data_IF_071307762427
#
_entry.id   IF_071307762427
#
_cell.length_a   1.000
_cell.length_b   1.000
_cell.length_c   1.000
_cell.angle_alpha   90.00
_cell.angle_beta   90.00
_cell.angle_gamma   90.00
#
_symmetry.space_group_name_H-M   'P 1'
#
loop_
_entity.id
_entity.type
_entity.pdbx_description
1 polymer ?
#
# COMPACT_ATOMS: atom_id res chain seq x y z
N UNK A 1 26.68 -31.10 -10.26
CA UNK A 1 25.79 -29.84 -11.01
C UNK A 1 26.23 -29.46 -12.59
N UNK A 2 27.09 -29.36 -13.21
CA UNK A 2 27.27 -29.67 -14.83
C UNK A 2 27.31 -30.60 -15.33
N UNK A 3 26.69 -31.96 -15.21
CA UNK A 3 26.21 -32.69 -15.36
C UNK A 3 24.83 -33.09 -15.57
N UNK A 4 24.22 -32.74 -13.90
CA UNK A 4 22.64 -32.37 -13.99
C UNK A 4 21.92 -31.65 -15.07
N UNK A 5 22.43 -29.55 -15.15
CA UNK A 5 22.19 -29.30 -15.57
C UNK A 5 22.36 -29.85 -17.50
N UNK A 6 23.34 -30.52 -17.82
CA UNK A 6 23.72 -31.08 -19.06
C UNK A 6 22.48 -32.24 -19.72
N UNK A 7 22.03 -33.03 -18.16
CA UNK A 7 20.78 -34.11 -18.48
C UNK A 7 19.62 -33.42 -19.11
N UNK A 8 19.66 -31.99 -17.53
CA UNK A 8 18.10 -32.01 -18.03
C UNK A 8 18.12 -30.71 -19.21
N UNK A 9 18.83 -30.50 -19.97
CA UNK A 9 18.96 -29.59 -20.80
C UNK A 9 18.43 -30.30 -22.34
N UNK A 10 19.73 -31.62 -22.07
CA UNK A 10 19.08 -32.62 -23.18
C UNK A 10 16.97 -33.33 -23.32
N UNK A 11 17.13 -33.70 -21.97
CA UNK A 11 15.95 -34.13 -21.40
C UNK A 11 14.61 -32.45 -22.11
N UNK A 12 14.55 -31.56 -21.79
CA UNK A 12 13.63 -30.73 -22.10
C UNK A 12 13.75 -30.16 -23.68
N UNK A 13 15.01 -30.54 -24.23
CA UNK A 13 15.31 -30.64 -25.80
C UNK A 13 13.92 -31.55 -26.42
N UNK A 14 13.60 -32.67 -25.98
CA UNK A 14 13.00 -34.04 -26.31
C UNK A 14 11.67 -33.99 -25.22
N UNK A 15 10.78 -33.00 -26.05
CA UNK A 15 9.33 -33.25 -24.55
C UNK A 15 8.82 -34.10 -24.53
N UNK A 16 9.01 -35.10 -26.06
CA UNK A 16 8.10 -36.63 -25.62
C UNK A 16 8.66 -37.42 -24.61
N UNK A 17 9.69 -37.18 -24.14
CA UNK A 17 10.29 -37.86 -23.03
C UNK A 17 10.47 -37.48 -21.62
N UNK A 18 10.05 -36.13 -21.74
CA UNK A 18 9.16 -35.35 -20.62
C UNK A 18 8.05 -36.05 -19.67
N UNK A 19 7.64 -36.46 -20.94
CA UNK A 19 5.72 -36.71 -20.24
C UNK A 19 5.14 -35.78 -19.30
N UNK A 20 4.77 -36.43 -18.30
CA UNK A 20 4.39 -35.24 -16.78
C UNK A 20 5.60 -35.57 -15.74
N UNK A 21 6.22 -34.42 -15.41
CA UNK A 21 7.57 -34.21 -14.49
C UNK A 21 7.45 -33.05 -13.54
N UNK A 22 8.23 -33.60 -12.39
CA UNK A 22 8.59 -33.01 -11.22
C UNK A 22 9.63 -32.22 -11.33
N UNK A 23 10.00 -31.24 -11.31
CA UNK A 23 11.69 -30.72 -10.51
C UNK A 23 11.05 -30.24 -9.07
N UNK A 24 11.76 -31.54 -7.77
CA UNK A 24 11.79 -30.69 -6.63
C UNK A 24 12.99 -30.03 -6.17
N UNK A 25 12.95 -29.21 -5.67
CA UNK A 25 14.24 -28.54 -4.98
C UNK A 25 14.44 -28.83 -3.53
N UNK A 26 15.11 -29.12 -2.69
CA UNK A 26 15.51 -29.31 -1.49
C UNK A 26 16.80 -28.64 -0.68
N UNK A 27 16.61 -28.17 0.43
CA UNK A 27 17.44 -27.61 1.18
C UNK A 27 17.37 -28.35 3.07
N UNK A 28 18.52 -28.78 3.06
CA UNK A 28 18.59 -29.67 4.13
C UNK A 28 18.10 -28.90 5.46
N UNK A 29 17.65 -28.85 6.81
CA UNK A 29 17.61 -27.70 7.70
C UNK A 29 18.26 -28.14 8.64
N UNK A 30 18.76 -26.77 9.41
CA UNK A 30 19.80 -27.36 10.53
C UNK A 30 21.27 -27.80 10.35
N UNK A 31 21.67 -27.85 8.91
CA UNK A 31 22.95 -28.59 8.34
C UNK A 31 23.95 -27.15 9.18
N UNK A 32 23.86 -26.58 9.25
CA UNK A 32 24.62 -25.22 10.24
C UNK A 32 24.57 -25.29 11.22
N UNK A 33 23.85 -25.61 12.19
CA UNK A 33 23.49 -25.68 13.63
C UNK A 33 24.67 -27.47 13.85
N UNK A 34 24.50 -28.09 13.14
CA UNK A 34 24.94 -29.72 12.99
C UNK A 34 26.52 -29.45 13.16
N UNK A 35 26.64 -28.43 11.90
CA UNK A 35 27.97 -27.76 11.94
C UNK A 35 29.23 -27.15 13.39
N UNK A 36 28.17 -26.60 13.80
CA UNK A 36 28.46 -25.59 14.38
C UNK A 36 28.62 -26.35 15.75
N UNK A 37 27.55 -27.22 15.94
CA UNK A 37 27.49 -27.83 17.37
C UNK A 37 28.29 -29.27 17.68
N UNK A 38 28.56 -29.97 16.47
CA UNK A 38 29.16 -31.25 16.07
C UNK A 38 30.36 -31.73 15.16
N UNK A 39 30.54 -30.58 14.69
CA UNK A 39 32.01 -30.52 13.35
C UNK A 39 31.55 -30.72 12.20
N UNK A 40 32.20 -30.21 11.05
CA UNK A 40 32.22 -30.41 9.63
C UNK A 40 31.97 -31.79 9.55
N UNK A 41 32.57 -33.11 10.03
CA UNK A 41 32.82 -34.60 9.93
C UNK A 41 31.18 -34.97 10.22
N UNK A 42 30.80 -34.71 11.25
CA UNK A 42 29.24 -35.10 10.99
C UNK A 42 27.99 -34.33 9.94
N UNK A 43 28.47 -33.02 9.65
CA UNK A 43 27.12 -32.47 8.79
C UNK A 43 27.65 -32.81 7.41
N UNK A 44 28.92 -33.76 7.13
CA UNK A 44 29.57 -34.46 5.82
C UNK A 44 28.53 -35.81 6.04
N UNK A 45 28.46 -36.20 6.92
CA UNK A 45 27.13 -37.63 7.27
C UNK A 45 26.20 -37.35 7.13
N UNK A 46 25.80 -36.20 7.63
CA UNK A 46 24.19 -35.85 7.88
C UNK A 46 24.04 -35.56 6.25
N UNK A 47 24.81 -34.71 5.15
CA UNK A 47 24.80 -35.12 3.91
C UNK A 47 25.04 -36.16 3.23
N UNK A 48 26.20 -37.37 3.71
CA UNK A 48 26.51 -38.31 2.77
C UNK A 48 24.88 -39.48 3.23
N UNK A 49 24.27 -39.13 4.36
CA UNK A 49 23.17 -39.91 4.60
C UNK A 49 21.98 -39.78 3.58
N UNK A 50 21.60 -38.45 3.76
CA UNK A 50 20.57 -37.78 2.50
C UNK A 50 20.73 -38.22 1.09
N UNK A 51 21.88 -38.19 0.46
CA UNK A 51 22.49 -38.52 -0.56
C UNK A 51 22.18 -39.84 -0.88
N UNK A 52 21.93 -40.97 0.05
CA UNK A 52 22.57 -42.35 0.12
C UNK A 52 20.47 -42.25 0.47
N UNK A 53 19.46 -41.93 0.90
CA UNK A 53 18.48 -41.93 1.09
C UNK A 53 17.58 -41.79 -0.23
N UNK A 54 18.03 -40.71 -1.28
CA UNK A 54 18.04 -40.21 -2.08
C UNK A 54 17.73 -41.46 -3.12
N UNK A 55 19.52 -42.04 -3.28
CA UNK A 55 19.28 -43.66 -4.20
C UNK A 55 18.68 -43.85 -4.52
N UNK A 56 18.26 -44.77 -3.00
CA UNK A 56 17.85 -45.54 -2.31
C UNK A 56 16.36 -45.85 -2.56
N UNK A 57 15.65 -44.36 -2.65
CA UNK A 57 14.30 -44.36 -2.50
C UNK A 57 13.73 -43.40 -3.36
N UNK A 58 14.62 -43.46 -5.00
CA UNK A 58 14.10 -43.00 -6.27
C UNK A 58 14.41 -43.58 -7.51
N UNK A 59 13.18 -43.83 -8.21
CA UNK A 59 12.71 -44.83 -9.10
C UNK A 59 14.24 -44.68 -10.12
N UNK A 60 14.81 -45.74 -10.82
CA UNK A 60 15.38 -45.74 -11.78
C UNK A 60 15.08 -44.83 -13.04
N UNK A 61 15.69 -43.83 -13.60
CA UNK A 61 16.15 -43.22 -14.49
C UNK A 61 15.64 -41.69 -13.84
N UNK A 62 14.98 -41.34 -12.39
CA UNK A 62 14.81 -40.04 -11.28
C UNK A 62 16.76 -39.60 -12.02
N UNK A 63 16.68 -37.93 -12.01
CA UNK A 63 17.99 -37.66 -12.46
C UNK A 63 17.80 -36.73 -10.70
N UNK A 64 19.03 -37.08 -10.12
CA UNK A 64 19.45 -36.31 -8.76
C UNK A 64 20.80 -35.72 -8.90
N UNK A 65 20.93 -34.46 -8.08
CA UNK A 65 22.37 -33.75 -8.05
C UNK A 65 22.15 -33.03 -6.52
N UNK A 66 23.18 -33.36 -6.16
CA UNK A 66 23.65 -31.94 -5.12
C UNK A 66 24.20 -30.89 -5.88
N UNK A 67 23.47 -29.42 -5.92
CA UNK A 67 23.56 -28.26 -6.21
C UNK A 67 25.09 -27.90 -5.40
N UNK A 68 24.56 -27.35 -3.90
CA UNK A 68 26.16 -26.78 -2.99
C UNK A 68 25.70 -27.19 -1.30
N UNK A 69 26.59 -26.97 -0.93
CA UNK A 69 25.78 -27.77 0.57
C UNK A 69 25.07 -28.31 0.87
N UNK A 70 24.19 -28.23 1.54
CA UNK A 70 22.51 -28.58 1.55
C UNK A 70 21.73 -28.29 0.56
N UNK A 71 22.20 -27.91 -0.71
CA UNK A 71 20.82 -28.03 -1.59
C UNK A 71 20.91 -29.12 -2.36
N UNK A 72 19.95 -29.87 -2.98
CA UNK A 72 19.54 -31.19 -3.80
C UNK A 72 18.57 -30.71 -4.79
N UNK A 73 18.58 -31.42 -5.92
CA UNK A 73 17.57 -31.22 -6.74
C UNK A 73 17.16 -32.79 -7.25
N UNK A 74 16.22 -33.37 -7.61
CA UNK A 74 14.89 -34.41 -8.35
C UNK A 74 14.30 -33.97 -9.04
N UNK A 75 14.28 -34.38 -10.39
CA UNK A 75 13.96 -34.46 -11.00
C UNK A 75 13.23 -36.16 -11.81
N UNK A 76 12.01 -35.79 -11.63
CA UNK A 76 10.99 -37.27 -11.56
C UNK A 76 10.73 -36.44 -13.27
N UNK A 77 10.71 -37.46 -13.94
CA UNK A 77 10.14 -37.49 -15.31
C UNK A 77 9.37 -38.44 -16.30
N UNK A 78 8.69 -38.67 -17.37
CA UNK A 78 8.50 -39.59 -18.36
C UNK A 78 7.06 -40.48 -17.34
N UNK A 79 6.24 -39.68 -16.67
CA UNK A 79 5.02 -40.10 -16.11
C UNK A 79 4.24 -39.72 -17.27
N UNK A 80 2.88 -40.77 -16.90
CA UNK A 80 1.49 -40.15 -17.71
C UNK A 80 1.02 -39.41 -16.50
N UNK A 81 0.87 -39.09 -15.30
CA UNK A 81 0.14 -38.05 -14.51
C UNK A 81 1.00 -37.57 -13.75
N UNK A 82 0.25 -36.54 -13.20
CA UNK A 82 0.71 -35.85 -11.58
C UNK A 82 0.60 -36.55 -10.23
N UNK A 83 -0.11 -38.00 -10.56
CA UNK A 83 -0.87 -38.65 -9.13
C UNK A 83 0.50 -39.39 -8.70
N UNK A 84 1.26 -40.15 -10.56
CA UNK A 84 2.15 -41.09 -10.38
C UNK A 84 3.18 -40.40 -10.44
N UNK A 85 3.37 -39.26 -10.16
CA UNK A 85 4.69 -38.41 -9.68
C UNK A 85 4.63 -38.37 -8.21
N UNK A 86 3.57 -37.50 -7.65
CA UNK A 86 3.28 -37.13 -6.43
C UNK A 86 3.70 -38.80 -5.27
N UNK A 87 2.74 -40.14 -5.94
CA UNK A 87 2.98 -40.93 -5.21
C UNK A 87 4.52 -41.19 -4.86
N UNK A 88 5.78 -41.03 -5.93
CA UNK A 88 7.26 -41.02 -5.70
C UNK A 88 7.80 -40.02 -4.88
N UNK A 89 7.22 -38.79 -4.93
CA UNK A 89 7.89 -37.83 -4.09
C UNK A 89 7.32 -38.21 -2.58
N UNK A 90 5.95 -38.54 -2.36
CA UNK A 90 5.36 -38.85 -0.85
C UNK A 90 6.11 -40.17 -0.48
N UNK A 91 6.24 -41.03 -1.13
CA UNK A 91 7.40 -42.00 -0.64
C UNK A 91 8.17 -41.41 -0.40
N UNK A 92 9.64 -40.96 -1.11
CA UNK A 92 10.53 -39.94 -0.78
C UNK A 92 10.98 -39.61 0.27
N UNK A 93 10.15 -38.37 0.47
CA UNK A 93 9.73 -37.48 1.34
C UNK A 93 9.55 -38.30 2.96
N UNK A 94 8.58 -38.94 2.61
CA UNK A 94 8.52 -40.01 3.84
C UNK A 94 9.95 -40.88 4.09
N UNK A 95 10.62 -41.23 3.34
CA UNK A 95 11.59 -42.02 3.48
C UNK A 95 12.59 -41.09 4.25
N UNK A 96 12.76 -39.84 3.83
CA UNK A 96 13.69 -38.82 4.46
C UNK A 96 13.31 -38.79 5.50
N UNK A 97 12.01 -38.52 6.23
CA UNK A 97 12.04 -37.82 7.31
C UNK A 97 11.93 -39.45 8.35
N UNK A 98 12.17 -40.27 7.99
CA UNK A 98 12.49 -41.52 8.74
C UNK A 98 14.07 -41.93 8.86
N UNK A 99 14.67 -41.10 7.99
CA UNK A 99 16.15 -41.59 8.26
C UNK A 99 16.52 -41.14 8.81
N UNK A 100 17.71 -41.99 10.08
CA UNK A 100 18.17 -40.96 10.76
C UNK A 100 19.71 -41.10 10.40
N UNK A 101 20.86 -39.80 11.27
CA UNK A 101 22.10 -40.34 11.17
C UNK A 101 22.50 -40.00 12.83
N UNK A 102 23.25 -40.79 13.20
CA UNK A 102 23.62 -41.32 14.45
C UNK A 102 25.08 -40.04 14.64
N UNK A 103 24.45 -38.99 15.88
CA UNK A 103 25.52 -38.29 16.45
C UNK A 103 26.10 -39.27 17.31
N UNK A 104 27.63 -37.93 17.37
CA UNK A 104 28.42 -38.58 18.23
C UNK A 104 28.04 -38.99 20.02
N UNK A 105 27.18 -38.36 20.33
CA UNK A 105 26.23 -38.95 21.59
C UNK A 105 25.67 -40.19 21.34
N UNK A 106 25.12 -40.47 20.39
CA UNK A 106 25.07 -41.61 20.29
C UNK A 106 23.52 -41.82 19.84
N UNK A 107 22.81 -40.53 20.19
CA UNK A 107 21.60 -39.84 19.91
C UNK A 107 21.11 -39.86 18.35
N UNK A 108 19.90 -40.53 17.51
CA UNK A 108 19.89 -40.79 16.64
C UNK A 108 19.22 -38.99 16.09
N UNK A 109 19.46 -38.25 15.01
CA UNK A 109 19.26 -37.21 14.69
C UNK A 109 18.69 -37.38 13.34
N UNK A 110 17.06 -36.80 13.15
CA UNK A 110 16.30 -37.42 12.22
C UNK A 110 16.62 -36.21 10.73
N UNK A 111 16.57 -37.00 9.60
CA UNK A 111 17.14 -35.91 8.38
C UNK A 111 15.29 -34.79 8.12
N UNK A 112 15.79 -33.85 8.51
CA UNK A 112 14.54 -32.60 8.33
C UNK A 112 15.24 -31.98 6.75
N UNK A 113 14.05 -31.32 5.75
CA UNK A 113 14.57 -31.29 4.52
C UNK A 113 13.19 -29.73 4.49
N UNK A 114 13.45 -28.96 3.88
CA UNK A 114 12.68 -27.75 3.26
C UNK A 114 12.34 -27.74 1.94
N UNK A 115 11.37 -28.21 1.10
CA UNK A 115 11.55 -28.59 -0.09
C UNK A 115 10.36 -27.91 -0.73
N UNK A 116 10.50 -27.64 -2.18
CA UNK A 116 9.59 -26.73 -3.42
C UNK A 116 9.97 -27.88 -4.93
N UNK A 117 8.45 -28.21 -5.30
CA UNK A 117 8.01 -28.59 -6.74
C UNK A 117 7.63 -27.46 -7.56
N UNK A 118 8.08 -28.01 -8.62
CA UNK A 118 7.37 -27.18 -9.92
C UNK A 118 6.94 -27.95 -10.87
N UNK A 119 5.80 -28.16 -11.62
CA UNK A 119 5.44 -29.51 -12.62
C UNK A 119 5.60 -28.66 -14.00
N UNK A 120 6.10 -29.88 -14.75
CA UNK A 120 6.01 -29.75 -16.11
C UNK A 120 5.22 -30.42 -17.14
N UNK A 121 3.90 -29.71 -18.00
CA UNK A 121 4.42 -28.74 -18.31
C UNK A 121 3.74 -27.43 -17.91
N UNK A 122 2.51 -27.69 -16.56
CA UNK A 122 1.90 -26.70 -16.24
C UNK A 122 2.79 -25.71 -15.52
N UNK A 123 3.65 -25.66 -14.56
CA UNK A 123 4.44 -24.33 -14.09
C UNK A 123 5.56 -23.70 -15.08
N UNK A 124 5.69 -24.39 -15.79
CA UNK A 124 6.99 -24.49 -16.78
C UNK A 124 7.23 -25.40 -18.00
N UNK A 125 8.03 -24.44 -19.00
CA UNK A 125 7.53 -26.00 -20.29
C UNK A 125 9.81 -25.31 -20.41
N UNK A 126 9.97 -24.89 -19.54
CA UNK A 126 11.84 -25.07 -19.40
C UNK A 126 12.18 -24.96 -18.14
N UNK A 127 13.59 -25.50 -18.22
CA UNK A 127 14.33 -25.55 -16.49
C UNK A 127 14.47 -24.46 -15.95
N UNK A 128 14.93 -23.39 -16.52
CA UNK A 128 15.51 -22.38 -15.65
C UNK A 128 14.29 -21.79 -15.06
N UNK A 129 12.86 -21.84 -15.68
CA UNK A 129 11.25 -21.22 -15.15
C UNK A 129 11.29 -22.57 -14.08
N UNK A 130 11.21 -24.07 -14.56
CA UNK A 130 11.24 -24.91 -13.42
C UNK A 130 11.76 -25.13 -12.22
N UNK A 131 12.68 -24.56 -12.56
CA UNK A 131 14.17 -24.48 -11.41
C UNK A 131 13.77 -23.40 -10.81
N UNK A 132 13.74 -21.89 -11.00
CA UNK A 132 13.13 -21.09 -9.98
C UNK A 132 12.05 -21.15 -9.28
N UNK A 133 10.90 -21.81 -9.85
CA UNK A 133 9.61 -21.72 -9.37
C UNK A 133 9.29 -22.66 -7.71
N UNK A 134 10.41 -23.80 -8.61
CA UNK A 134 10.81 -24.87 -7.17
C UNK A 134 11.72 -24.30 -6.01
N UNK A 135 12.71 -23.24 -6.45
CA UNK A 135 13.29 -22.19 -5.78
C UNK A 135 12.20 -21.47 -4.64
N UNK A 136 11.72 -21.50 -5.29
CA UNK A 136 10.67 -19.81 -4.65
C UNK A 136 9.57 -21.13 -3.39
N UNK A 137 9.00 -22.00 -3.96
CA UNK A 137 8.54 -22.83 -3.28
C UNK A 137 9.20 -23.81 -2.13
N UNK A 138 10.31 -24.13 -2.07
CA UNK A 138 10.96 -24.22 -1.16
C UNK A 138 11.50 -22.82 -0.64
N UNK A 139 11.95 -21.53 -0.66
CA UNK A 139 11.80 -20.74 0.15
C UNK A 139 10.79 -20.30 0.97
N UNK A 140 9.81 -20.36 0.23
CA UNK A 140 8.39 -19.99 0.94
C UNK A 140 8.17 -21.22 2.29
N UNK A 141 8.35 -22.50 2.11
CA UNK A 141 8.57 -23.44 3.28
C UNK A 141 9.42 -22.93 4.59
N UNK A 142 10.69 -22.48 4.21
CA UNK A 142 11.56 -22.05 4.96
C UNK A 142 11.52 -21.08 5.75
N UNK A 143 10.92 -20.14 5.06
CA UNK A 143 9.99 -19.23 5.96
C UNK A 143 8.89 -18.90 6.92
N UNK A 144 7.91 -20.02 6.52
CA UNK A 144 6.56 -20.40 7.47
C UNK A 144 6.73 -21.73 8.37
N UNK A 145 7.15 -22.87 8.02
CA UNK A 145 6.90 -23.80 8.93
C UNK A 145 8.17 -24.87 8.05
N UNK A 146 9.22 -24.88 8.37
CA UNK A 146 10.40 -26.01 7.94
C UNK A 146 10.06 -27.31 7.87
N UNK A 147 10.37 -28.46 7.33
CA UNK A 147 10.73 -29.71 7.49
C UNK A 147 9.23 -30.20 7.10
N UNK A 148 9.12 -29.22 5.38
CA UNK A 148 7.77 -29.56 4.80
C UNK A 148 8.19 -29.66 3.41
N UNK A 149 7.32 -30.30 2.48
CA UNK A 149 7.20 -30.03 1.09
C UNK A 149 6.42 -29.24 0.29
N UNK A 150 6.40 -28.27 -0.31
CA UNK A 150 5.07 -28.07 -1.08
C UNK A 150 5.52 -27.48 -2.44
N UNK A 151 4.02 -27.32 -3.28
CA UNK A 151 4.16 -26.96 -4.94
C UNK A 151 3.93 -26.03 -5.00
N UNK A 152 4.81 -25.52 -6.23
CA UNK A 152 4.78 -23.93 -6.44
C UNK A 152 3.57 -23.83 -6.62
N UNK A 153 2.56 -22.06 -6.03
CA UNK A 153 1.72 -21.46 -6.41
C UNK A 153 1.87 -20.50 -7.07
N UNK A 154 1.16 -20.25 -8.55
CA UNK A 154 1.61 -19.07 -9.20
C UNK A 154 0.78 -18.20 -8.81
N UNK A 155 -0.45 -17.93 -8.03
CA UNK A 155 -1.35 -16.86 -7.21
C UNK A 155 -0.29 -16.35 -5.84
N UNK A 156 0.52 -17.28 -5.00
CA UNK A 156 1.60 -16.63 -4.16
C UNK A 156 2.96 -15.69 -4.95
N UNK A 157 3.39 -16.36 -6.18
CA UNK A 157 4.57 -15.78 -6.57
C UNK A 157 4.09 -14.52 -7.24
N UNK A 158 3.10 -14.57 -7.74
CA UNK A 158 2.13 -13.04 -8.38
C UNK A 158 2.07 -11.94 -7.40
N UNK A 159 1.80 -12.39 -5.79
CA UNK A 159 1.38 -11.67 -4.96
C UNK A 159 2.69 -10.81 -4.28
N UNK A 160 3.61 -12.10 -4.05
CA UNK A 160 4.85 -11.39 -4.13
C UNK A 160 5.64 -10.50 -4.68
N UNK A 161 6.01 -11.19 -5.79
CA UNK A 161 6.52 -10.12 -6.61
C UNK A 161 5.79 -8.89 -6.60
N UNK A 162 4.42 -8.75 -7.18
CA UNK A 162 4.04 -7.42 -6.41
C UNK A 162 3.90 -6.61 -5.55
N UNK A 163 4.09 -7.16 -4.36
CA UNK A 163 4.43 -6.85 -3.30
C UNK A 163 5.95 -6.35 -3.18
N UNK A 164 6.76 -7.10 -3.16
CA UNK A 164 8.19 -6.78 -3.36
C UNK A 164 8.19 -5.44 -5.09
N UNK A 165 7.50 -5.07 -5.33
CA UNK A 165 7.35 -4.18 -6.43
C UNK A 165 6.69 -3.20 -6.13
N UNK A 166 5.91 -2.93 -4.90
CA UNK A 166 5.21 -2.20 -4.13
C UNK A 166 6.37 -1.23 -3.48
N UNK A 167 6.91 -2.04 -2.90
CA UNK A 167 7.97 -1.34 -1.87
C UNK A 167 9.05 -1.10 -3.00
N UNK A 168 9.61 -1.71 -3.64
CA UNK A 168 10.59 -1.20 -4.20
C UNK A 168 9.98 0.56 -5.05
N UNK A 169 8.89 0.48 -5.70
CA UNK A 169 7.86 1.90 -5.75
C UNK A 169 8.03 2.69 -4.86
N UNK A 170 7.73 2.25 -3.66
CA UNK A 170 7.53 3.39 -2.39
C UNK A 170 8.89 3.50 -1.65
N UNK A 171 9.86 3.19 -1.48
CA UNK A 171 11.29 3.68 -1.36
C UNK A 171 11.62 4.50 -2.62
N UNK A 172 11.31 4.85 -3.77
CA UNK A 172 11.64 5.22 -5.09
C UNK A 172 10.75 6.57 -5.10
N UNK A 173 9.73 6.21 -4.50
CA UNK A 173 8.62 7.47 -4.20
C UNK A 173 9.57 8.78 -3.31
N UNK A 174 9.90 7.82 -2.00
CA UNK A 174 10.31 8.74 -0.93
C UNK A 174 11.29 9.43 -1.15
N UNK A 175 12.63 8.65 -1.68
CA UNK A 175 13.92 8.56 -2.32
C UNK A 175 13.45 10.00 -3.26
N UNK A 176 12.62 10.31 -4.04
CA UNK A 176 12.96 11.40 -5.61
C UNK A 176 11.41 12.32 -5.27
N UNK A 177 11.04 12.24 -3.92
CA UNK A 177 9.52 12.86 -3.85
C UNK A 177 8.45 12.30 -4.73
N UNK A 178 8.64 11.48 -5.49
CA UNK A 178 7.67 11.25 -7.01
C UNK A 178 6.41 11.25 -7.05
N UNK A 179 5.28 12.39 -6.37
CA UNK A 179 4.53 12.41 -6.34
C UNK A 179 3.88 13.77 -6.77
N UNK A 180 2.92 14.28 -7.33
CA UNK A 180 2.25 15.26 -7.85
C UNK A 180 0.72 15.81 -6.91
N UNK A 181 0.87 17.08 -7.43
CA UNK A 181 -0.58 17.24 -6.74
C UNK A 181 -1.62 17.92 -7.77
N UNK A 182 -3.00 17.38 -7.75
CA UNK A 182 -3.84 18.12 -8.07
C UNK A 182 -4.86 18.89 -7.13
N UNK A 183 -5.17 19.81 -7.35
CA UNK A 183 -5.76 21.52 -7.08
C UNK A 183 -7.31 20.91 -7.04
N UNK A 184 -8.17 20.91 -6.40
CA UNK A 184 -9.92 21.16 -6.70
C UNK A 184 -10.31 22.01 -5.86
N UNK A 185 -10.78 22.99 -6.72
CA UNK A 185 -11.61 24.59 -6.16
C UNK A 185 -12.69 24.23 -5.08
N UNK A 186 -12.49 25.42 -4.36
CA UNK A 186 -13.53 24.92 -3.28
C UNK A 186 -14.40 26.55 -3.24
N UNK A 187 -15.71 26.38 -3.49
CA UNK A 187 -16.30 27.54 -3.87
C UNK A 187 -16.93 28.63 -2.52
N UNK A 188 -17.01 29.66 -2.15
CA UNK A 188 -18.12 30.43 -1.61
C UNK A 188 -19.44 30.04 -2.21
N UNK A 189 -20.41 29.46 -1.26
CA UNK A 189 -22.18 29.40 -1.21
C UNK A 189 -22.63 30.75 -1.67
N UNK A 190 -21.86 31.80 -1.01
CA UNK A 190 -22.51 32.86 -1.61
C UNK A 190 -22.13 33.96 -2.59
N UNK A 191 -20.88 33.53 -3.15
CA UNK A 191 -20.85 34.38 -4.08
C UNK A 191 -20.61 33.81 -5.64
N UNK A 192 -20.29 32.04 -4.89
CA UNK A 192 -19.87 31.49 -6.58
C UNK A 192 -18.24 31.71 -6.83
N UNK A 193 -17.54 32.00 -6.18
CA UNK A 193 -16.04 32.72 -6.42
C UNK A 193 -15.18 31.39 -5.66
N UNK A 194 -14.13 31.32 -6.15
CA UNK A 194 -13.39 30.49 -5.72
C UNK A 194 -12.62 30.87 -4.21
N UNK A 195 -12.33 30.54 -3.39
CA UNK A 195 -11.79 30.87 -2.10
C UNK A 195 -10.75 30.23 -1.62
N UNK A 196 -10.69 28.90 -1.69
CA UNK A 196 -9.46 27.98 -1.46
C UNK A 196 -9.45 26.45 -3.02
N UNK A 197 -8.30 26.11 -2.16
CA UNK A 197 -8.23 24.84 -3.39
C UNK A 197 -7.56 23.84 -2.11
N UNK A 198 -7.95 22.51 -2.48
CA UNK A 198 -7.59 21.48 -1.76
C UNK A 198 -6.75 20.79 -2.60
N UNK A 199 -5.24 20.30 -1.94
CA UNK A 199 -4.17 19.74 -2.60
C UNK A 199 -4.67 18.06 -2.48
N UNK A 200 -4.82 17.44 -3.39
CA UNK A 200 -5.05 16.26 -3.20
C UNK A 200 -3.69 15.13 -3.97
N UNK A 201 -2.86 14.63 -2.91
CA UNK A 201 -1.67 13.71 -3.71
C UNK A 201 -1.89 12.90 -4.65
N UNK A 202 -1.33 12.66 -6.06
CA UNK A 202 -1.31 11.23 -6.81
C UNK A 202 0.20 11.27 -7.22
N UNK A 203 -0.01 9.81 -7.62
CA UNK A 203 1.51 9.29 -8.07
C UNK A 203 1.45 8.41 -9.51
N UNK A 204 2.08 8.33 -10.29
CA UNK A 204 2.18 8.03 -11.60
C UNK A 204 2.82 6.71 -11.19
N UNK A 205 2.90 6.12 -10.05
CA UNK A 205 3.67 4.99 -9.51
C UNK A 205 2.71 3.73 -9.97
N UNK A 206 3.08 2.74 -10.93
CA UNK A 206 1.92 1.63 -10.83
C UNK A 206 0.89 1.37 -10.18
N UNK A 207 1.53 0.74 -8.80
CA UNK A 207 1.09 0.39 -7.72
C UNK A 207 1.06 0.88 -6.30
N UNK A 208 0.95 2.41 -6.44
CA UNK A 208 1.20 3.41 -5.91
C UNK A 208 0.31 4.38 -6.13
N UNK A 209 -0.40 4.31 -7.18
CA UNK A 209 -1.53 5.23 -7.90
C UNK A 209 -2.87 5.80 -6.63
N UNK A 210 -3.36 5.26 -5.58
CA UNK A 210 -4.00 5.27 -4.62
C UNK A 210 -3.38 5.96 -3.65
N UNK A 211 -3.68 6.77 -2.89
CA UNK A 211 -2.99 7.67 -2.00
C UNK A 211 -3.42 7.15 -0.48
N UNK A 212 -4.50 6.33 -0.65
CA UNK A 212 -4.27 5.58 0.64
C UNK A 212 -3.75 3.94 0.45
N UNK A 213 -3.34 3.58 -0.31
CA UNK A 213 -1.88 2.48 -0.29
C UNK A 213 -0.66 3.03 0.29
N UNK A 214 -0.55 4.46 -0.57
CA UNK A 214 0.54 4.95 -0.24
C UNK A 214 0.98 5.13 1.13
N UNK A 215 -0.09 5.61 2.25
CA UNK A 215 -0.54 5.70 3.43
C UNK A 215 -0.38 4.76 4.14
N UNK A 216 -0.98 3.17 3.67
CA UNK A 216 -0.62 2.57 4.46
C UNK A 216 0.37 1.66 4.49
N UNK A 217 1.26 1.98 3.49
CA UNK A 217 3.12 1.55 3.82
C UNK A 217 3.72 2.67 4.24
N UNK A 218 3.37 3.94 4.39
CA UNK A 218 4.05 4.78 5.37
C UNK A 218 3.60 4.42 6.72
N UNK A 219 3.01 3.84 6.99
CA UNK A 219 2.27 3.28 8.30
C UNK A 219 3.38 2.02 8.56
N UNK A 220 3.08 0.91 7.66
CA UNK A 220 4.14 -0.24 7.39
C UNK A 220 5.31 0.19 8.22
N UNK A 221 5.95 0.63 7.00
CA UNK A 221 7.68 0.79 7.07
C UNK A 221 8.17 2.58 8.45
N UNK A 222 6.97 3.15 8.77
CA UNK A 222 7.90 3.86 9.82
C UNK A 222 8.01 5.08 8.86
N UNK A 223 7.35 5.43 8.14
CA UNK A 223 7.89 6.98 7.09
C UNK A 223 6.60 7.43 7.19
N UNK A 224 5.64 7.44 8.13
CA UNK A 224 4.49 8.86 8.05
C UNK A 224 5.28 10.10 7.84
N UNK A 225 6.35 10.78 8.88
CA UNK A 225 7.35 11.80 8.90
C UNK A 225 7.97 12.24 7.25
N UNK A 226 7.87 11.24 6.35
CA UNK A 226 8.52 11.77 5.23
C UNK A 226 7.98 12.29 3.98
N UNK A 227 6.78 11.08 4.29
CA UNK A 227 5.38 11.43 3.80
C UNK A 227 4.65 12.96 4.32
N UNK A 228 4.37 13.24 5.35
CA UNK A 228 4.22 14.89 5.77
C UNK A 228 4.95 15.68 5.03
N UNK A 229 6.14 15.59 5.02
CA UNK A 229 7.50 16.37 4.77
C UNK A 229 7.32 16.39 3.40
N UNK A 230 7.26 16.00 2.66
CA UNK A 230 6.69 15.26 1.42
C UNK A 230 5.20 16.21 0.62
N UNK A 231 4.43 15.81 1.09
CA UNK A 231 3.21 16.48 1.11
C UNK A 231 3.20 18.24 1.67
N UNK A 232 3.55 18.50 2.37
CA UNK A 232 4.03 20.27 2.50
C UNK A 232 4.48 20.60 1.69
N UNK A 233 5.98 20.26 1.50
CA UNK A 233 6.86 20.56 0.40
C UNK A 233 6.56 20.66 -1.34
N UNK A 234 6.00 19.65 -1.63
CA UNK A 234 5.41 19.47 -3.05
C UNK A 234 3.94 20.19 -3.16
N UNK A 235 3.01 20.59 -2.28
CA UNK A 235 2.01 20.62 -2.12
C UNK A 235 1.94 22.51 -2.74
N UNK A 236 2.96 23.13 -1.47
CA UNK A 236 3.31 24.64 -1.28
C UNK A 236 4.06 24.80 -2.70
N UNK A 237 5.41 24.20 -3.48
CA UNK A 237 6.52 24.50 -4.30
C UNK A 237 5.42 24.21 -5.72
N UNK A 238 3.90 23.22 -5.78
CA UNK A 238 3.29 23.41 -6.74
C UNK A 238 2.12 24.32 -7.13
N UNK A 239 1.20 24.69 -5.73
CA UNK A 239 0.84 25.99 -5.43
C UNK A 239 1.21 27.34 -6.29
N UNK A 240 2.74 27.19 -5.17
CA UNK A 240 2.94 28.73 -5.76
C UNK A 240 3.56 28.87 -7.23
N UNK A 241 4.11 27.93 -7.71
CA UNK A 241 3.94 28.24 -9.27
C UNK A 241 2.69 28.55 -10.09
N UNK A 242 1.84 27.90 -9.74
CA UNK A 242 0.14 28.20 -10.51
C UNK A 242 -0.28 29.42 -9.82
N UNK A 243 0.08 29.31 -8.58
CA UNK A 243 0.02 31.53 -8.03
C UNK A 243 0.68 32.18 -9.23
N UNK A 244 2.11 32.41 -9.28
CA UNK A 244 3.01 33.33 -9.99
C UNK A 244 2.84 33.22 -11.58
N UNK A 245 2.06 31.59 -12.09
CA UNK A 245 1.52 31.63 -13.47
C UNK A 245 -0.12 32.26 -13.93
N UNK A 246 -0.52 32.74 -12.22
CA UNK A 246 -1.68 33.22 -12.63
C UNK A 246 -3.00 32.26 -12.47
N UNK A 247 -2.58 31.06 -12.82
CA UNK A 247 -3.49 30.05 -13.21
C UNK A 247 -4.67 29.57 -11.79
N UNK A 248 -4.12 30.42 -11.09
CA UNK A 248 -4.64 30.81 -9.53
C UNK A 248 -4.70 31.80 -8.86
N UNK A 249 -5.99 32.13 -8.15
CA UNK A 249 -5.97 33.53 -7.54
C UNK A 249 -5.17 33.62 -6.40
N UNK A 250 -3.98 34.40 -6.42
CA UNK A 250 -2.92 34.92 -5.13
C UNK A 250 -3.33 34.94 -4.18
N UNK A 251 -4.85 35.15 -3.73
CA UNK A 251 -5.33 35.05 -1.97
C UNK A 251 -6.30 34.21 -2.10
N UNK A 252 -6.55 32.96 -2.35
CA UNK A 252 -7.13 31.59 -2.43
C UNK A 252 -6.16 30.61 -1.15
N UNK A 253 -7.11 30.31 -0.43
CA UNK A 253 -6.65 29.53 0.64
C UNK A 253 -6.03 28.15 0.09
N UNK A 254 -5.05 27.72 0.83
CA UNK A 254 -4.60 25.95 0.35
C UNK A 254 -4.84 24.80 1.10
N UNK A 255 -5.96 24.68 1.44
CA UNK A 255 -5.90 22.99 2.34
C UNK A 255 -5.08 21.66 1.95
N UNK A 256 -4.46 21.57 2.96
CA UNK A 256 -3.34 20.35 2.67
C UNK A 256 -3.68 19.27 3.97
N UNK A 257 -3.87 17.98 3.35
CA UNK A 257 -3.58 17.57 4.24
C UNK A 257 -2.79 16.73 4.93
N UNK A 258 -3.50 16.62 6.48
CA UNK A 258 -1.98 16.10 7.30
C UNK A 258 -2.26 15.31 8.13
N UNK A 259 -1.27 14.23 8.61
CA UNK A 259 -1.27 13.08 9.76
C UNK A 259 -1.26 13.70 10.65
N UNK A 260 -2.62 13.92 11.40
CA UNK A 260 -2.48 14.12 12.99
C UNK A 260 -1.83 14.02 13.62
N UNK A 261 -0.88 12.98 14.07
CA UNK A 261 0.32 12.72 15.01
C UNK A 261 1.40 12.84 14.62
N UNK A 262 1.96 13.36 12.92
CA UNK A 262 3.18 13.75 12.78
C UNK A 262 3.37 15.20 12.92
N UNK A 263 4.30 16.05 13.38
CA UNK A 263 4.68 16.75 13.21
C UNK A 263 6.23 17.44 12.44
N UNK A 264 6.36 18.05 11.37
CA UNK A 264 7.08 18.19 11.06
C UNK A 264 9.04 18.92 11.97
N UNK A 265 9.74 18.92 11.89
CA UNK A 265 10.77 19.40 12.31
C UNK A 265 11.08 20.99 12.34
N UNK A 266 11.77 21.06 13.80
CA UNK A 266 12.08 22.68 13.27
C UNK A 266 12.64 23.45 12.20
N UNK A 267 13.73 22.52 11.47
CA UNK A 267 14.16 22.82 10.79
C UNK A 267 13.59 22.91 9.33
N UNK A 268 12.85 22.09 9.04
CA UNK A 268 11.62 21.73 7.91
C UNK A 268 10.48 22.72 8.27
N UNK A 269 10.01 23.21 9.19
CA UNK A 269 8.86 23.95 9.40
C UNK A 269 9.44 25.64 9.44
N UNK A 270 10.81 25.34 9.18
CA UNK A 270 11.47 27.01 9.20
C UNK A 270 11.32 26.80 7.66
N UNK A 271 12.61 25.62 7.09
CA UNK A 271 12.26 25.59 5.51
C UNK A 271 11.38 25.98 4.63
N UNK A 272 10.43 25.70 4.94
CA UNK A 272 8.87 26.14 4.37
C UNK A 272 8.61 27.15 4.69
N UNK A 273 8.59 27.83 5.85
CA UNK A 273 8.44 29.25 5.99
C UNK A 273 9.08 30.23 5.25
N UNK A 274 10.47 30.23 5.56
CA UNK A 274 11.00 30.69 4.26
C UNK A 274 10.83 30.84 3.18
N UNK A 275 10.42 29.61 2.72
CA UNK A 275 10.58 29.85 1.07
C UNK A 275 9.16 30.29 0.44
N UNK A 276 7.95 29.78 1.52
CA UNK A 276 6.54 29.80 1.25
C UNK A 276 5.97 30.86 2.25
N UNK A 277 6.36 31.94 2.89
CA UNK A 277 5.76 32.57 3.79
C UNK A 277 4.41 33.18 4.16
N UNK A 278 4.19 33.62 2.61
CA UNK A 278 2.49 34.10 2.27
C UNK A 278 1.85 33.29 1.83
N UNK A 279 2.07 32.14 1.84
CA UNK A 279 0.85 30.64 1.67
C UNK A 279 0.47 30.31 2.44
N UNK A 280 2.03 30.00 3.42
CA UNK A 280 1.77 29.31 4.64
C UNK A 280 1.11 29.98 5.62
N UNK A 281 0.39 31.54 5.73
CA UNK A 281 -0.15 32.22 5.97
C UNK A 281 -1.91 32.04 5.61
N UNK A 282 -2.16 31.39 4.50
CA UNK A 282 -3.13 31.06 4.01
C UNK A 282 -3.53 29.42 3.77
N UNK A 283 -2.35 28.64 4.40
CA UNK A 283 -2.45 27.39 4.43
C UNK A 283 -3.97 26.75 5.46
N UNK A 284 -4.47 25.84 5.25
CA UNK A 284 -5.68 24.68 5.75
C UNK A 284 -5.12 23.76 6.30
N UNK A 285 -4.61 23.37 7.67
CA UNK A 285 -4.26 21.82 7.73
C UNK A 285 -5.45 21.45 8.20
N UNK A 286 -5.78 20.18 7.26
CA UNK A 286 -6.59 19.06 7.42
C UNK A 286 -6.08 17.98 8.12
N UNK A 287 -7.13 17.42 8.83
CA UNK A 287 -6.79 16.73 9.74
C UNK A 287 -8.48 15.98 10.22
N UNK A 288 -7.93 14.25 8.61
CA UNK A 288 -9.26 13.64 9.13
C UNK A 288 -9.46 12.84 10.57
N UNK A 289 -10.80 12.93 11.12
CA UNK A 289 -11.32 12.34 12.31
C UNK A 289 -11.01 11.16 12.30
N UNK A 290 -10.57 9.81 11.75
CA UNK A 290 -10.28 8.44 11.86
C UNK A 290 -9.17 7.88 12.98
N UNK A 291 -8.11 9.46 13.29
CA UNK A 291 -7.22 9.60 13.66
C UNK A 291 -6.87 9.80 15.71
N UNK A 292 -7.02 9.37 16.30
CA UNK A 292 -7.08 9.55 17.76
C UNK A 292 -5.91 10.43 17.95
N UNK A 293 -6.64 11.44 18.10
CA UNK A 293 -5.37 12.97 18.35
C UNK A 293 -4.87 12.85 19.72
N UNK A 294 -3.10 12.98 18.97
CA UNK A 294 -2.81 13.32 20.73
C UNK A 294 -3.08 14.84 20.21
N UNK A 295 -3.30 15.36 21.74
CA UNK A 295 -2.70 16.97 22.23
C UNK A 295 -1.63 17.53 22.28
N UNK A 296 -0.29 16.56 22.62
CA UNK A 296 0.86 17.36 22.82
C UNK A 296 1.13 17.81 20.98
N UNK A 297 1.06 16.60 20.25
CA UNK A 297 1.48 16.46 18.79
C UNK A 297 0.38 17.63 18.22
N UNK A 298 -0.72 17.75 18.28
CA UNK A 298 -1.61 18.93 18.04
C UNK A 298 -1.07 20.73 18.69
N UNK A 299 -1.14 20.89 19.57
CA UNK A 299 -0.50 21.65 19.81
C UNK A 299 1.22 21.95 19.22
N UNK A 300 1.80 21.07 18.83
CA UNK A 300 3.35 21.40 18.14
C UNK A 300 2.89 21.74 17.21
N UNK A 301 1.86 20.85 16.44
CA UNK A 301 1.27 21.36 15.03
C UNK A 301 1.29 23.11 14.93
N UNK A 302 0.12 23.50 15.75
CA UNK A 302 -0.35 24.59 15.90
C UNK A 302 0.75 25.49 15.99
N UNK A 303 1.93 25.40 16.98
CA UNK A 303 2.72 25.86 17.24
C UNK A 303 4.16 26.26 16.53
N UNK A 304 3.98 25.55 15.16
CA UNK A 304 5.07 25.02 14.15
C UNK A 304 5.24 26.60 13.33
N UNK A 305 6.81 26.87 13.18
CA UNK A 305 7.24 28.10 12.38
C UNK A 305 6.33 28.04 11.09
N UNK A 306 5.88 29.20 10.60
CA UNK A 306 5.10 29.04 9.45
C UNK A 306 3.35 28.54 9.25
N UNK A 307 2.88 28.24 10.64
CA UNK A 307 1.52 27.63 10.45
C UNK A 307 0.59 28.94 10.70
N UNK A 308 -0.55 28.86 9.62
CA UNK A 308 -1.31 29.69 9.68
C UNK A 308 -2.36 29.71 11.09
N UNK A 309 -2.30 28.63 11.76
CA UNK A 309 -3.25 27.97 13.17
C UNK A 309 -4.39 27.85 12.02
N UNK A 310 -4.84 27.62 10.83
CA UNK A 310 -6.05 27.40 10.49
C UNK A 310 -6.07 25.53 10.60
N UNK A 311 -7.15 24.83 11.35
CA UNK A 311 -7.95 23.50 10.91
C UNK A 311 -8.43 23.50 10.50
N UNK A 312 -9.08 22.19 9.19
CA UNK A 312 -10.11 21.90 8.70
C UNK A 312 -10.58 20.41 9.42
N UNK A 313 -11.18 20.06 9.90
CA UNK A 313 -11.92 18.72 10.27
C UNK A 313 -12.10 18.14 9.19
N UNK A 314 -12.00 17.61 8.81
CA UNK A 314 -12.18 16.41 7.23
C UNK A 314 -13.12 15.23 7.64
N UNK A 315 -13.45 14.87 6.91
CA UNK A 315 -14.33 13.83 6.87
C UNK A 315 -15.55 13.51 7.99
N UNK A 316 -15.67 14.81 8.21
CA UNK A 316 -16.81 14.71 9.17
C UNK A 316 -18.54 13.56 8.72
N UNK A 317 -18.63 13.23 9.81
CA UNK A 317 -20.32 12.22 9.26
C UNK A 317 -19.97 11.25 9.02
N UNK A 318 -18.30 10.29 8.67
CA UNK A 318 -17.83 9.18 7.64
C UNK A 318 -18.31 7.70 8.71
N UNK A 319 -18.67 8.47 10.07
CA UNK A 319 -19.12 7.02 10.66
C UNK A 319 -18.44 7.03 12.01
N UNK A 320 -17.51 7.65 12.21
CA UNK A 320 -16.75 8.09 13.94
C UNK A 320 -16.57 9.37 14.16
N UNK A 321 -17.94 9.92 13.53
CA UNK A 321 -18.09 11.20 14.90
C UNK A 321 -17.83 11.48 15.87
N UNK A 322 -16.63 11.77 16.27
CA UNK A 322 -16.32 12.11 17.52
C UNK A 322 -16.89 13.73 18.09
N UNK A 323 -17.79 14.00 18.81
CA UNK A 323 -18.06 15.21 19.24
C UNK A 323 -16.70 16.44 20.14
N UNK A 324 -15.66 14.85 20.77
CA UNK A 324 -14.36 15.62 21.12
C UNK A 324 -13.81 15.85 20.36
N UNK A 325 -13.43 15.04 19.16
CA UNK A 325 -12.56 16.20 18.09
C UNK A 325 -12.73 17.41 17.75
N UNK A 326 -14.12 17.96 17.62
CA UNK A 326 -14.37 19.29 17.19
C UNK A 326 -13.84 20.21 18.57
N UNK A 327 -14.43 19.56 19.69
CA UNK A 327 -14.05 20.47 20.97
C UNK A 327 -12.25 20.42 20.64
N UNK A 328 -11.54 19.50 20.71
CA UNK A 328 -10.29 20.01 20.29
C UNK A 328 -9.74 20.37 19.83
N UNK A 329 -9.86 20.19 18.09
CA UNK A 329 -9.22 20.63 17.28
C UNK A 329 -9.60 21.75 17.69
N UNK A 330 -10.65 22.41 17.50
CA UNK A 330 -11.69 24.08 17.43
C UNK A 330 -11.20 24.47 16.14
N UNK A 331 -11.40 23.65 14.72
CA UNK A 331 -11.37 23.54 14.00
C UNK A 331 -11.97 24.91 12.82
N UNK A 332 -11.47 25.71 12.16
CA UNK A 332 -11.71 26.91 11.08
C UNK A 332 -12.43 26.54 10.45
N UNK A 333 -12.74 24.97 9.75
CA UNK A 333 -13.71 24.65 8.61
C UNK A 333 -14.12 23.61 9.65
N UNK A 334 -15.17 22.55 9.02
CA UNK A 334 -15.68 21.22 8.92
C UNK A 334 -16.29 20.93 7.81
N UNK A 335 -15.58 20.06 6.98
CA UNK A 335 -15.82 19.16 5.63
C UNK A 335 -16.90 18.38 6.12
N UNK A 336 -17.62 18.38 5.48
CA UNK A 336 -18.81 17.64 5.74
C UNK A 336 -18.88 16.34 4.26
N UNK A 337 -18.60 15.31 5.01
CA UNK A 337 -18.08 14.12 3.92
C UNK A 337 -19.35 14.25 3.17
N UNK A 338 -19.02 13.17 1.85
CA UNK A 338 -20.06 13.48 0.77
C UNK A 338 -21.04 11.75 1.23
N UNK A 339 -20.85 11.20 1.98
CA UNK A 339 -21.65 10.33 2.28
C UNK A 339 -23.16 11.18 3.24
N UNK A 340 -22.82 12.17 4.12
CA UNK A 340 -24.29 13.15 4.30
C UNK A 340 -24.58 13.71 3.04
N UNK A 341 -23.54 14.24 2.23
CA UNK A 341 -24.20 15.27 1.07
C UNK A 341 -24.96 14.54 -0.16
N UNK A 342 -24.25 13.26 -0.71
CA UNK A 342 -24.57 12.49 -1.61
C UNK A 342 -26.61 12.23 -0.92
N UNK A 343 -27.08 12.71 -2.17
CA UNK A 343 -28.97 12.43 -1.86
C UNK A 343 -29.28 13.29 -0.71
N UNK A 344 -28.57 14.08 -0.25
CA UNK A 344 -29.23 14.90 1.02
C UNK A 344 -30.43 15.53 0.62
N UNK A 345 -30.37 16.06 -0.47
CA UNK A 345 -31.89 16.72 -1.09
C UNK A 345 -33.62 15.71 -1.37
N UNK A 346 -33.04 14.86 -0.72
CA UNK A 346 -34.05 13.72 -0.95
C UNK A 346 -34.26 12.55 0.49
N UNK A 347 -33.38 12.81 1.45
CA UNK A 347 -32.92 12.15 3.13
C UNK A 347 -33.36 13.45 3.97
N UNK A 348 -34.48 13.62 4.78
CA UNK A 348 -34.98 14.48 5.90
C UNK A 348 -34.07 13.96 7.06
N UNK A 349 -33.17 12.74 7.19
CA UNK A 349 -31.92 13.02 8.44
C UNK A 349 -31.49 13.33 7.86
N UNK A 350 -30.40 13.34 6.67
CA UNK A 350 -29.60 14.04 6.23
C UNK A 350 -29.50 15.53 6.45
N UNK A 351 -30.40 15.70 5.75
CA UNK A 351 -30.77 17.32 5.86
C UNK A 351 -30.41 17.72 7.37
N UNK A 352 -31.10 17.23 8.46
CA UNK A 352 -31.18 17.15 9.94
C UNK A 352 -30.11 17.11 10.93
N UNK A 353 -29.12 16.14 9.98
CA UNK A 353 -27.39 15.66 10.75
C UNK A 353 -26.67 17.47 10.11
N UNK A 354 -27.38 18.05 8.80
CA UNK A 354 -26.31 19.39 8.35
C UNK A 354 -26.92 20.12 9.15
N UNK A 355 -28.25 20.33 9.39
CA UNK A 355 -28.74 21.38 10.49
C UNK A 355 -27.95 21.58 11.48
N UNK A 356 -27.91 20.26 12.01
CA UNK A 356 -27.30 20.49 13.76
C UNK A 356 -25.66 20.81 13.53
N UNK A 357 -25.04 20.31 12.33
CA UNK A 357 -23.52 20.93 12.43
C UNK A 357 -23.54 22.14 11.92
N UNK A 358 -24.07 22.71 11.17
CA UNK A 358 -24.62 24.17 11.12
C UNK A 358 -24.51 25.01 12.19
N UNK A 359 -25.55 24.69 13.18
CA UNK A 359 -26.41 25.13 14.32
C UNK A 359 -24.90 24.99 15.22
N UNK A 360 -24.34 24.11 15.26
CA UNK A 360 -23.00 23.64 15.61
C UNK A 360 -21.87 24.81 15.71
N UNK A 361 -21.74 24.90 14.70
CA UNK A 361 -20.57 25.63 13.98
C UNK A 361 -20.26 26.82 13.77
N UNK A 362 -21.92 27.43 13.62
CA UNK A 362 -21.94 28.88 13.16
C UNK A 362 -21.43 30.28 13.98
N UNK A 363 -21.99 29.74 15.41
CA UNK A 363 -21.98 30.71 16.96
C UNK A 363 -20.66 30.23 17.14
N UNK A 364 -19.76 29.72 16.63
CA UNK A 364 -17.83 29.47 17.09
C UNK A 364 -17.24 30.08 15.51
N UNK A 365 -17.62 30.79 14.78
CA UNK A 365 -17.39 31.07 13.57
C UNK A 365 -16.55 30.35 13.28
N UNK A 366 -16.75 28.79 13.24
CA UNK A 366 -16.40 27.98 12.15
C UNK A 366 -17.15 27.49 10.35
N UNK A 367 -16.75 27.39 9.46
CA UNK A 367 -17.46 27.33 8.02
C UNK A 367 -17.71 25.68 8.15
N UNK A 368 -18.97 25.90 6.85
CA UNK A 368 -19.08 24.29 6.89
C UNK A 368 -18.60 24.44 5.32
N UNK A 369 -18.01 23.30 5.11
CA UNK A 369 -17.78 23.14 3.70
C UNK A 369 -18.55 21.98 3.43
N UNK A 370 -19.50 21.77 2.00
CA UNK A 370 -19.83 20.43 1.89
C UNK A 370 -19.66 19.77 0.70
N UNK A 371 -18.53 18.94 1.32
CA UNK A 371 -18.13 17.75 -0.21
C UNK A 371 -18.75 17.10 -0.71
N UNK A 372 -18.24 16.94 -2.23
CA UNK A 372 -19.08 15.36 -3.11
C UNK A 372 -20.47 15.97 -3.21
N UNK A 373 -20.33 17.11 -3.71
CA UNK A 373 -21.73 17.63 -4.61
C UNK A 373 -21.30 17.24 -5.91
N UNK A 374 -22.15 16.66 -6.53
CA UNK A 374 -22.61 16.27 -7.08
C UNK A 374 -23.69 16.21 -8.49
N UNK A 375 -24.92 16.69 -8.12
CA UNK A 375 -26.51 17.28 -8.73
C UNK A 375 -26.25 18.51 -8.46
N UNK A 376 -27.62 19.40 -9.40
CA UNK A 376 -28.01 20.39 -9.13
C UNK A 376 -28.77 20.29 -7.54
N UNK A 377 -29.39 19.67 -7.57
CA UNK A 377 -30.59 19.06 -6.14
C UNK A 377 -29.87 19.33 -4.90
N UNK A 378 -28.88 18.39 -4.90
CA UNK A 378 -27.80 18.64 -3.64
C UNK A 378 -27.06 20.08 -3.17
N UNK A 379 -26.75 20.48 -4.48
CA UNK A 379 -26.04 21.99 -4.46
C UNK A 379 -27.25 23.09 -3.55
N UNK A 380 -28.08 23.14 -4.52
CA UNK A 380 -29.39 23.92 -3.70
C UNK A 380 -30.06 23.44 -2.28
N UNK A 381 -29.80 22.50 -1.82
CA UNK A 381 -30.08 21.73 -0.45
C UNK A 381 -29.20 22.10 0.24
N UNK A 382 -27.67 21.75 -0.24
CA UNK A 382 -26.51 22.23 0.93
C UNK A 382 -26.41 23.99 1.42
N UNK A 383 -26.93 25.02 0.39
CA UNK A 383 -27.06 26.18 0.40
C UNK A 383 -28.00 26.58 0.85
N UNK A 384 -29.34 25.83 1.34
CA UNK A 384 -30.65 26.40 1.96
C UNK A 384 -30.50 26.06 3.08
N UNK A 385 -29.62 24.69 3.41
CA UNK A 385 -29.21 24.28 4.78
C UNK A 385 -28.40 25.18 5.69
N UNK A 386 -27.08 26.02 5.11
CA UNK A 386 -25.99 26.82 5.51
C UNK A 386 -25.04 27.02 5.02
N UNK A 387 -24.57 25.56 4.37
CA UNK A 387 -23.38 25.65 4.02
C UNK A 387 -22.78 27.03 3.35
N UNK A 388 -21.20 27.00 3.96
CA UNK A 388 -20.66 28.27 3.85
C UNK A 388 -19.56 28.05 2.53
N UNK A 389 -19.61 26.84 2.36
CA UNK A 389 -18.34 26.20 1.07
C UNK A 389 -18.82 25.24 0.37
N UNK A 390 -18.52 25.19 -0.85
CA UNK A 390 -18.97 23.79 -1.62
C UNK A 390 -18.03 23.57 -2.50
N UNK A 391 -17.81 22.06 -2.61
CA UNK A 391 -16.85 21.30 -3.18
C UNK A 391 -17.65 20.10 -3.33
N UNK A 392 -17.15 19.88 -4.69
CA UNK A 392 -18.23 18.74 -5.66
C UNK A 392 -17.74 18.79 -7.28
N UNK A 393 -17.97 17.04 -7.60
CA UNK A 393 -17.71 17.44 -9.39
C UNK A 393 -18.86 18.20 -9.65
N UNK A 394 -20.06 18.51 -9.45
CA UNK A 394 -20.86 19.18 -10.27
C UNK A 394 -20.09 20.36 -10.50
N UNK A 395 -19.49 20.93 -9.10
CA UNK A 395 -18.61 22.50 -9.74
C UNK A 395 -17.41 22.19 -10.53
N UNK A 396 -16.70 21.94 -9.73
CA UNK A 396 -15.65 21.38 -10.33
C UNK A 396 -14.87 20.13 -10.11
N UNK A 397 -13.99 19.63 -11.15
CA UNK A 397 -13.35 18.29 -10.80
C UNK A 397 -11.70 18.90 -10.32
N UNK A 398 -10.88 17.77 -9.56
CA UNK A 398 -9.09 18.16 -9.46
C UNK A 398 -8.90 18.24 -10.69
N UNK A 399 -7.75 18.82 -11.13
CA UNK A 399 -6.73 19.37 -11.83
C UNK A 399 -5.82 19.74 -11.45
N UNK A 400 -4.29 19.22 -12.22
CA UNK A 400 -2.88 19.84 -12.38
C UNK A 400 -3.22 21.35 -12.23
N UNK A 401 -3.77 21.85 -13.00
CA UNK A 401 -4.26 23.29 -13.51
C UNK A 401 -6.03 22.95 -13.18
N UNK A 402 -6.66 23.99 -11.82
CA UNK A 402 -7.78 23.87 -11.58
C UNK A 402 -8.47 24.66 -12.99
N UNK A 403 -9.84 24.08 -12.95
CA UNK A 403 -10.60 25.06 -13.65
C UNK A 403 -12.00 26.07 -12.86
N UNK A 404 -12.27 26.67 -13.80
CA UNK A 404 -13.63 27.50 -13.72
C UNK A 404 -14.34 26.23 -12.94
N UNK A 405 -15.37 27.28 -12.31
CA UNK A 405 -17.03 26.77 -11.80
C UNK A 405 -17.31 26.34 -12.99
N UNK A 406 -18.71 25.31 -13.12
CA UNK A 406 -19.50 24.79 -13.79
C UNK A 406 -20.80 25.76 -14.17
N UNK A 407 -20.96 26.11 -15.55
CA UNK A 407 -21.94 27.19 -15.49
C UNK A 407 -23.04 27.09 -14.82
N UNK A 408 -23.69 26.05 -15.34
CA UNK A 408 -24.82 25.93 -13.73
C UNK A 408 -24.66 25.58 -12.83
N UNK A 409 -23.75 25.27 -12.03
CA UNK A 409 -23.52 25.19 -10.42
C UNK A 409 -23.51 27.17 -10.29
N UNK A 410 -22.97 27.93 -10.93
CA UNK A 410 -22.61 28.84 -11.09
C UNK A 410 -24.30 29.86 -11.02
N UNK A 411 -24.97 29.46 -11.91
CA UNK A 411 -26.07 30.02 -12.41
C UNK A 411 -27.11 30.02 -11.28
N UNK A 412 -27.40 28.26 -10.89
CA UNK A 412 -27.83 27.95 -9.13
C UNK A 412 -27.46 28.97 -7.95
N UNK A 413 -26.46 29.11 -7.77
CA UNK A 413 -25.74 29.66 -6.56
C UNK A 413 -26.20 31.45 -6.98
N UNK A 414 -26.54 31.89 -7.87
CA UNK A 414 -26.83 33.35 -8.44
C UNK A 414 -28.27 33.60 -7.72
N UNK A 415 -29.14 32.58 -8.52
CA UNK A 415 -30.21 32.22 -8.32
C UNK A 415 -30.82 32.69 -6.77
N UNK A 416 -30.13 31.39 -5.92
CA UNK A 416 -30.54 31.27 -4.81
C UNK A 416 -30.27 32.98 -3.60
N UNK A 417 -28.78 33.26 -4.17
CA UNK A 417 -28.58 34.53 -3.85
C UNK A 417 -29.37 35.91 -4.01
N UNK A 418 -30.10 35.66 -5.10
CA UNK A 418 -31.38 36.82 -5.23
C UNK A 418 -32.35 36.57 -4.47
N UNK A 419 -33.14 35.48 -4.28
CA UNK A 419 -33.99 35.03 -4.05
C UNK A 419 -34.06 35.43 -2.17
N UNK A 420 -33.03 35.17 -1.63
CA UNK A 420 -32.14 35.95 0.11
C UNK A 420 -32.21 37.60 0.04
N UNK A 421 -32.35 38.42 -1.52
CA UNK A 421 -31.84 39.74 -1.08
C UNK A 421 -33.29 39.85 -1.46
N UNK A 422 -34.76 39.76 -1.69
CA UNK A 422 -36.24 39.96 -1.68
C UNK A 422 -37.03 39.02 -0.87
#
# INVERSE_FOLDING_TARGET
RQAFNRVCTELFAAPERMGVAALMMMDLDNLKHINDTYGHDWGDQYIRRTGQCLRDNTPAGTVCARLSGDEFLVLFHGYCSRDAVREKIDRLTNAMQQSVALLPSGNALHISLSGGIAWYPDDGQDWETLKKYADFAMYQVKHADKGRVEEFDIGVYNREAYAERTRREFRQLLSNAQVFYCFQPIFSARSGRVVAYEALMRSDLPTLRSPATIMKLAREQGALYEIERITFTKALETFDSLCRAGSVSGDAMLFVNSIANTCLSHEDGKYINNHWHELCRRMVVEITEEEEIDYEALERKRNAPGFSGMFALDDYGSGYSNENTLLQLAPRFVKVDITIIRGIDTSPDKQQILRNVVAYAHPRSMKIVAEGVETAAELRTVIELGADLLQGYFLARPAIVPGDIASEAAAIIRELQRRKKD
#
